data_IF_343304658496
#
_entry.id   IF_343304658496
#
_cell.length_a   1.000
_cell.length_b   1.000
_cell.length_c   1.000
_cell.angle_alpha   90.00
_cell.angle_beta   90.00
_cell.angle_gamma   90.00
#
_symmetry.space_group_name_H-M   'P 1'
#
loop_
_entity.id
_entity.type
_entity.pdbx_description
1 polymer ?
#
# COMPACT_ATOMS: atom_id res chain seq x y z
N UNK A 1 -34.65 -30.03 47.93
CA UNK A 1 -34.68 -30.20 46.12
C UNK A 1 -34.95 -28.68 45.38
N UNK A 2 -33.62 -28.05 45.18
CA UNK A 2 -33.61 -26.78 44.55
C UNK A 2 -33.79 -27.25 43.05
N UNK A 3 -34.72 -26.30 42.64
CA UNK A 3 -35.19 -26.25 41.45
C UNK A 3 -34.20 -25.58 40.36
N UNK A 4 -33.66 -25.96 39.64
CA UNK A 4 -32.69 -25.99 38.51
C UNK A 4 -33.38 -25.02 37.38
N UNK A 5 -33.23 -23.42 37.40
CA UNK A 5 -33.87 -22.65 36.59
C UNK A 5 -32.94 -23.06 35.17
N UNK A 6 -33.93 -23.05 33.99
CA UNK A 6 -33.25 -22.68 32.99
C UNK A 6 -32.78 -21.33 32.80
N UNK A 7 -31.00 -21.77 32.33
CA UNK A 7 -30.19 -20.67 32.06
C UNK A 7 -30.86 -20.11 30.41
N UNK A 8 -31.53 -18.97 29.97
CA UNK A 8 -32.04 -18.65 29.07
C UNK A 8 -30.94 -18.46 27.74
N UNK A 9 -31.09 -19.30 26.66
CA UNK A 9 -30.43 -19.69 25.48
C UNK A 9 -30.48 -18.27 24.84
N UNK A 10 -30.15 -17.02 25.24
CA UNK A 10 -30.67 -15.41 24.46
C UNK A 10 -29.60 -14.60 24.93
N UNK A 11 -28.50 -14.94 25.45
CA UNK A 11 -27.59 -14.08 24.96
C UNK A 11 -27.12 -13.76 23.72
N UNK A 12 -27.75 -12.74 23.05
CA UNK A 12 -27.41 -12.47 21.88
C UNK A 12 -25.89 -11.54 22.05
N UNK A 13 -25.28 -12.81 21.06
CA UNK A 13 -23.92 -12.08 21.65
C UNK A 13 -23.63 -10.83 20.66
N UNK A 14 -23.84 -9.43 21.19
CA UNK A 14 -23.63 -8.49 20.62
C UNK A 14 -22.29 -8.54 20.16
N UNK A 15 -21.99 -8.35 18.84
CA UNK A 15 -20.82 -8.73 17.86
C UNK A 15 -20.27 -7.70 18.55
N UNK A 16 -18.71 -7.89 18.61
CA UNK A 16 -17.39 -6.59 18.99
C UNK A 16 -17.55 -5.56 18.12
N UNK A 17 -17.51 -4.27 18.68
CA UNK A 17 -17.48 -2.98 18.37
C UNK A 17 -16.83 -2.69 16.73
N UNK A 18 -15.61 -3.41 16.63
CA UNK A 18 -14.94 -3.40 15.20
C UNK A 18 -15.85 -4.54 14.18
N UNK A 19 -17.09 -5.41 14.23
CA UNK A 19 -17.61 -5.81 13.43
C UNK A 19 -17.82 -5.74 12.15
N UNK A 20 -17.96 -5.82 10.86
CA UNK A 20 -18.02 -5.41 9.65
C UNK A 20 -19.66 -6.44 9.34
N UNK A 21 -21.23 -5.87 9.51
CA UNK A 21 -21.81 -6.84 8.74
C UNK A 21 -22.07 -6.61 7.73
N UNK A 22 -21.95 -7.80 7.08
CA UNK A 22 -22.55 -8.25 5.48
C UNK A 22 -23.97 -8.07 5.58
N UNK A 23 -24.86 -7.60 4.74
CA UNK A 23 -26.41 -7.69 4.38
C UNK A 23 -26.76 -9.01 3.98
N UNK A 24 -27.93 -9.23 3.57
CA UNK A 24 -28.43 -10.42 3.13
C UNK A 24 -28.27 -11.00 1.85
N UNK A 25 -28.15 -10.09 0.99
CA UNK A 25 -27.51 -10.28 -0.55
C UNK A 25 -26.18 -10.71 -1.06
N UNK A 26 -25.58 -10.12 0.09
CA UNK A 26 -23.86 -10.36 0.40
C UNK A 26 -23.68 -11.98 0.61
N UNK A 27 -24.50 -12.51 1.86
CA UNK A 27 -24.45 -13.45 2.22
C UNK A 27 -24.86 -14.92 1.15
N UNK A 28 -26.03 -14.03 0.55
CA UNK A 28 -26.67 -15.33 -0.48
C UNK A 28 -25.54 -15.37 -1.25
N UNK A 29 -24.69 -14.37 -1.93
CA UNK A 29 -23.88 -14.17 -3.41
C UNK A 29 -22.56 -15.65 -3.01
N UNK A 30 -21.92 -15.22 -1.04
CA UNK A 30 -20.91 -15.73 -0.70
C UNK A 30 -21.81 -17.30 -0.70
N UNK A 31 -22.86 -17.58 -0.55
CA UNK A 31 -23.16 -19.37 -0.70
C UNK A 31 -23.43 -19.98 -2.05
N UNK A 32 -23.54 -18.72 -3.10
CA UNK A 32 -23.75 -19.08 -4.40
C UNK A 32 -22.18 -19.66 -4.68
N UNK A 33 -21.17 -19.48 -4.36
CA UNK A 33 -19.95 -19.56 -4.44
C UNK A 33 -19.93 -20.95 -4.13
N UNK A 34 -20.15 -21.44 -3.34
CA UNK A 34 -20.19 -22.72 -2.62
C UNK A 34 -21.50 -23.93 -3.98
N UNK A 35 -22.46 -23.11 -4.30
CA UNK A 35 -23.32 -24.08 -5.03
C UNK A 35 -22.87 -23.57 -6.20
N UNK A 36 -22.12 -24.79 -6.71
CA UNK A 36 -21.01 -24.42 -8.12
C UNK A 36 -22.39 -25.25 -9.59
N UNK A 37 -23.05 -25.70 -9.42
CA UNK A 37 -23.85 -26.89 -10.39
C UNK A 37 -25.36 -25.89 -9.96
N UNK A 38 -25.62 -24.84 -9.50
CA UNK A 38 -26.59 -23.88 -9.26
C UNK A 38 -27.65 -24.61 -9.10
N UNK A 39 -27.79 -25.69 -8.55
CA UNK A 39 -29.28 -26.30 -7.70
C UNK A 39 -29.83 -26.04 -6.55
N UNK A 40 -29.43 -24.67 -5.94
CA UNK A 40 -29.67 -24.12 -5.02
C UNK A 40 -29.58 -25.33 -3.77
N UNK A 41 -28.87 -25.96 -3.28
CA UNK A 41 -28.39 -27.01 -2.86
C UNK A 41 -26.71 -26.57 -2.75
N UNK A 42 -26.35 -26.93 -1.61
CA UNK A 42 -24.50 -27.03 -1.58
C UNK A 42 -24.86 -28.58 -1.01
N UNK A 43 -24.23 -29.53 -2.30
CA UNK A 43 -23.79 -30.65 -2.08
C UNK A 43 -22.25 -30.80 -1.01
N UNK A 44 -22.10 -31.89 -0.45
CA UNK A 44 -21.05 -32.57 0.39
C UNK A 44 -19.43 -32.38 -0.58
N UNK A 45 -19.59 -32.28 -2.14
CA UNK A 45 -18.55 -32.68 -2.75
C UNK A 45 -18.19 -30.58 -2.84
N UNK A 46 -19.01 -29.90 -3.35
CA UNK A 46 -19.11 -28.78 -2.94
C UNK A 46 -18.38 -28.21 -1.95
N UNK A 47 -18.68 -28.45 -0.90
CA UNK A 47 -17.91 -27.59 0.80
C UNK A 47 -16.57 -28.16 0.76
N UNK A 48 -16.38 -29.44 0.26
CA UNK A 48 -14.94 -29.67 0.20
C UNK A 48 -14.41 -29.86 2.46
N UNK A 49 -15.46 -29.64 2.93
CA UNK A 49 -15.52 -29.98 4.60
C UNK A 49 -15.29 -31.46 5.43
N UNK A 50 -15.30 -30.84 6.48
CA UNK A 50 -15.24 -31.83 7.40
C UNK A 50 -16.23 -32.85 7.40
N UNK A 51 -16.91 -34.25 7.62
CA UNK A 51 -17.72 -34.73 7.47
C UNK A 51 -18.66 -34.19 9.09
N UNK A 52 -17.47 -33.80 10.15
CA UNK A 52 -17.89 -33.55 10.94
C UNK A 52 -18.99 -31.93 11.13
N UNK A 53 -18.09 -31.11 10.80
CA UNK A 53 -19.39 -29.86 9.90
C UNK A 53 -20.12 -29.61 8.74
N UNK A 54 -20.65 -30.99 7.91
CA UNK A 54 -21.59 -31.40 7.35
C UNK A 54 -22.54 -31.83 8.28
N UNK A 55 -22.24 -32.63 9.29
CA UNK A 55 -23.44 -32.87 10.51
C UNK A 55 -24.13 -31.97 10.87
N UNK A 56 -22.89 -30.65 11.26
CA UNK A 56 -23.32 -29.28 12.09
C UNK A 56 -24.31 -28.67 11.25
N UNK A 57 -23.88 -28.16 10.04
CA UNK A 57 -24.86 -27.47 9.02
C UNK A 57 -26.05 -27.97 8.71
N UNK A 58 -26.28 -29.32 8.63
CA UNK A 58 -27.51 -30.69 7.79
C UNK A 58 -28.15 -30.52 9.13
N UNK A 59 -29.37 -29.49 9.66
CA UNK A 59 -29.97 -29.45 10.87
C UNK A 59 -31.03 -30.33 10.76
N UNK A 60 -31.56 -30.73 9.69
CA UNK A 60 -32.70 -31.37 9.44
C UNK A 60 -32.45 -33.25 9.12
N UNK A 61 -31.27 -33.46 8.83
CA UNK A 61 -30.15 -34.83 8.99
C UNK A 61 -30.76 -35.28 7.70
N UNK A 62 -31.06 -34.57 6.27
CA UNK A 62 -31.50 -34.97 4.93
C UNK A 62 -30.08 -35.75 4.13
N UNK A 63 -29.21 -34.98 4.38
CA UNK A 63 -28.08 -35.31 3.82
C UNK A 63 -27.80 -33.96 2.96
N UNK A 64 -28.38 -33.02 3.10
CA UNK A 64 -28.66 -31.96 2.13
C UNK A 64 -28.36 -30.65 2.38
N UNK A 65 -27.61 -29.81 2.47
CA UNK A 65 -27.10 -28.65 2.64
C UNK A 65 -27.64 -27.84 2.43
N UNK A 66 -29.02 -27.46 2.67
CA UNK A 66 -30.30 -26.27 2.05
C UNK A 66 -29.17 -24.52 1.77
N UNK A 67 -29.87 -23.80 1.14
CA UNK A 67 -28.57 -22.59 0.95
C UNK A 67 -28.96 -21.79 2.74
N UNK A 68 -30.26 -21.69 2.93
CA UNK A 68 -30.95 -21.17 4.53
C UNK A 68 -30.05 -21.46 5.48
N UNK A 69 -29.71 -23.34 5.30
CA UNK A 69 -28.92 -24.30 6.73
C UNK A 69 -27.44 -23.53 6.07
N UNK A 70 -26.98 -23.60 5.17
CA UNK A 70 -25.91 -22.99 5.20
C UNK A 70 -25.61 -21.39 5.53
N UNK A 71 -26.52 -20.63 5.11
CA UNK A 71 -26.80 -19.16 5.85
C UNK A 71 -27.06 -19.07 7.08
N UNK A 72 -27.32 -20.06 7.80
CA UNK A 72 -28.03 -19.93 9.32
C UNK A 72 -26.57 -20.22 10.48
N UNK A 73 -26.13 -21.20 9.38
CA UNK A 73 -24.51 -21.88 10.25
C UNK A 73 -24.14 -20.39 10.30
N UNK A 74 -23.53 -20.14 8.64
CA UNK A 74 -22.89 -18.57 9.06
C UNK A 74 -23.07 -17.93 10.22
N UNK A 75 -24.51 -17.55 9.99
CA UNK A 75 -25.32 -16.72 10.95
C UNK A 75 -24.94 -17.00 12.19
N UNK A 76 -24.87 -17.92 12.98
CA UNK A 76 -24.97 -18.64 14.04
C UNK A 76 -23.63 -19.10 14.54
N UNK A 77 -22.33 -18.50 14.04
CA UNK A 77 -20.99 -18.94 14.01
C UNK A 77 -20.81 -20.79 14.30
N UNK A 78 -21.57 -21.41 13.11
CA UNK A 78 -21.01 -22.51 13.56
C UNK A 78 -20.09 -23.12 12.00
N UNK A 79 -19.67 -22.19 11.07
CA UNK A 79 -19.07 -22.56 10.10
C UNK A 79 -18.07 -21.12 10.01
N UNK A 80 -16.65 -21.53 10.12
CA UNK A 80 -16.14 -20.23 10.10
C UNK A 80 -14.98 -20.19 8.88
N UNK A 81 -15.02 -19.43 7.56
CA UNK A 81 -14.08 -19.76 6.49
C UNK A 81 -13.32 -20.52 6.20
N UNK A 82 -12.27 -20.55 7.58
CA UNK A 82 -10.83 -21.20 7.85
C UNK A 82 -11.33 -22.42 7.50
N UNK A 83 -12.43 -22.77 7.96
CA UNK A 83 -12.69 -24.25 7.80
C UNK A 83 -13.52 -24.68 6.52
N UNK A 84 -13.59 -24.02 5.56
CA UNK A 84 -13.81 -23.89 4.07
C UNK A 84 -12.48 -23.69 3.30
N UNK A 85 -12.61 -24.18 2.24
CA UNK A 85 -11.17 -24.71 1.81
C UNK A 85 -10.91 -23.72 1.36
N UNK A 86 -9.11 -23.31 1.16
CA UNK A 86 -7.97 -22.54 0.47
C UNK A 86 -9.19 -21.52 -0.41
N UNK A 87 -9.02 -22.76 -1.51
CA UNK A 87 -9.93 -22.63 -3.03
C UNK A 87 -11.20 -21.54 -2.72
N UNK A 88 -11.98 -21.41 -1.67
CA UNK A 88 -12.95 -20.40 -1.62
C UNK A 88 -12.76 -19.63 -1.16
N UNK A 89 -11.74 -19.23 -0.16
CA UNK A 89 -11.31 -17.64 0.13
C UNK A 89 -11.20 -16.28 -0.88
N UNK A 90 -10.51 -16.50 -1.88
CA UNK A 90 -10.28 -15.79 -3.09
C UNK A 90 -11.66 -15.50 -3.62
N UNK A 91 -12.77 -16.41 -3.66
CA UNK A 91 -13.84 -16.23 -4.10
C UNK A 91 -15.05 -15.20 -3.41
N UNK A 92 -15.14 -15.71 -2.18
CA UNK A 92 -15.55 -15.16 -1.09
C UNK A 92 -15.25 -13.66 -1.17
N UNK A 93 -14.17 -13.19 -1.10
CA UNK A 93 -13.14 -12.00 -1.52
C UNK A 93 -13.81 -11.58 -2.85
N UNK A 94 -14.02 -12.14 -3.50
CA UNK A 94 -13.73 -11.29 -5.27
C UNK A 94 -15.62 -11.12 -4.93
N UNK A 95 -16.61 -11.90 -4.12
CA UNK A 95 -18.32 -11.34 -3.86
C UNK A 95 -18.08 -9.70 -3.10
N UNK A 96 -16.93 -9.95 -1.96
CA UNK A 96 -16.96 -9.20 -0.82
C UNK A 96 -17.21 -7.86 -1.66
N UNK A 97 -15.75 -7.69 -2.59
CA UNK A 97 -14.94 -6.82 -3.36
C UNK A 97 -16.22 -6.28 -4.06
N UNK A 98 -16.67 -7.31 -4.65
CA UNK A 98 -17.68 -6.48 -6.15
C UNK A 98 -19.21 -6.30 -5.27
N UNK A 99 -19.51 -6.55 -4.47
CA UNK A 99 -20.59 -5.79 -3.47
C UNK A 99 -20.24 -4.59 -2.75
N UNK A 100 -19.05 -4.10 -2.73
CA UNK A 100 -18.22 -2.82 -2.70
C UNK A 100 -18.33 -2.89 -0.99
N UNK A 101 -18.50 -3.85 -0.49
CA UNK A 101 -18.62 -3.83 0.91
C UNK A 101 -17.25 -3.48 1.63
N UNK A 102 -15.82 -3.75 0.65
CA UNK A 102 -14.37 -3.25 0.93
C UNK A 102 -14.46 -1.68 0.65
N UNK A 103 -15.26 -1.25 -0.25
CA UNK A 103 -14.24 0.29 -1.41
C UNK A 103 -14.38 1.58 -0.29
N UNK A 104 -15.22 1.58 1.09
CA UNK A 104 -14.78 3.10 2.13
C UNK A 104 -15.19 2.11 3.08
N UNK A 105 -13.82 2.93 3.82
CA UNK A 105 -13.76 2.77 5.69
C UNK A 105 -14.14 1.58 6.05
N UNK A 106 -12.64 0.78 6.71
CA UNK A 106 -13.31 -0.45 7.06
C UNK A 106 -12.21 -0.38 8.33
N UNK A 107 -12.05 0.81 9.27
CA UNK A 107 -11.54 1.21 10.14
C UNK A 107 -9.96 0.23 10.57
N UNK A 108 -10.43 -0.37 12.12
CA UNK A 108 -9.17 -1.18 11.86
C UNK A 108 -9.42 -2.67 11.37
N UNK A 109 -10.27 -3.11 10.73
CA UNK A 109 -10.84 -4.20 10.00
C UNK A 109 -9.63 -4.20 8.64
N UNK A 110 -9.58 -2.90 8.24
CA UNK A 110 -9.26 -2.35 6.98
C UNK A 110 -7.56 -2.13 7.03
N UNK A 111 -7.15 -1.88 8.08
CA UNK A 111 -5.65 -2.52 8.69
C UNK A 111 -5.07 -3.45 8.64
N UNK A 112 -6.44 -4.45 8.72
CA UNK A 112 -6.18 -5.99 9.07
C UNK A 112 -5.78 -6.50 7.88
N UNK A 113 -6.14 -5.85 6.77
CA UNK A 113 -6.70 -7.33 5.86
C UNK A 113 -5.51 -5.91 4.45
N UNK A 114 -5.82 -4.34 4.50
CA UNK A 114 -4.74 -3.88 3.40
C UNK A 114 -3.23 -4.29 4.10
N UNK A 115 -2.55 -5.11 3.25
CA UNK A 115 -1.55 -5.68 3.87
C UNK A 115 -0.11 -4.76 3.04
N UNK A 116 -0.41 -3.72 2.39
CA UNK A 116 0.25 -3.27 1.77
C UNK A 116 0.01 -1.62 1.97
N UNK A 117 -1.29 -1.52 3.01
CA UNK A 117 -1.35 -0.15 3.63
C UNK A 117 -1.81 0.97 2.36
N UNK A 118 -1.79 0.78 1.13
CA UNK A 118 -2.15 1.21 -0.03
C UNK A 118 -3.94 2.13 0.28
N UNK A 119 -4.43 2.13 1.36
CA UNK A 119 -5.83 2.11 1.51
C UNK A 119 -7.08 1.44 1.28
N UNK A 120 -6.45 0.36 0.05
CA UNK A 120 -7.84 -0.81 -0.14
C UNK A 120 -7.23 -1.86 0.09
N UNK A 121 -7.86 -2.68 -0.01
CA UNK A 121 -8.36 -4.45 0.52
C UNK A 121 -8.86 -5.17 -0.87
N UNK A 122 -7.73 -5.14 -1.91
CA UNK A 122 -7.53 -6.43 -2.85
C UNK A 122 -8.02 -7.23 -2.79
N UNK A 123 -8.67 -7.93 -3.47
CA UNK A 123 -9.12 -9.81 -3.26
C UNK A 123 -7.94 -10.34 -3.09
N UNK A 124 -6.78 -10.24 -3.21
CA UNK A 124 -5.81 -11.15 -3.08
C UNK A 124 -5.26 -10.73 -1.33
N UNK A 125 -5.66 -9.37 -0.81
CA UNK A 125 -5.29 -9.47 0.54
C UNK A 125 -6.29 -9.60 1.05
N UNK A 126 -7.60 -9.20 0.70
CA UNK A 126 -8.80 -10.22 1.87
C UNK A 126 -9.11 -11.65 1.27
N UNK A 127 -8.56 -12.27 0.24
CA UNK A 127 -8.55 -13.88 0.77
C UNK A 127 -6.94 -14.09 1.16
N UNK A 128 -6.22 -13.57 1.35
CA UNK A 128 -5.36 -14.12 2.26
C UNK A 128 -4.88 -13.74 3.38
N UNK A 129 -6.21 -12.61 3.80
CA UNK A 129 -6.45 -12.47 4.91
C UNK A 129 -7.39 -13.55 5.69
N UNK A 130 -8.99 -13.77 4.97
CA UNK A 130 -9.70 -15.06 5.21
C UNK A 130 -8.91 -16.06 5.58
N UNK A 131 -7.78 -16.50 4.33
CA UNK A 131 -7.18 -17.54 4.52
C UNK A 131 -6.10 -17.99 5.75
N UNK A 132 -5.41 -16.96 6.44
CA UNK A 132 -4.73 -16.85 6.96
C UNK A 132 -5.52 -16.91 8.88
N UNK A 133 -6.48 -16.47 8.63
CA UNK A 133 -7.51 -16.29 9.84
C UNK A 133 -7.58 -14.93 10.57
N UNK A 134 -6.81 -14.05 9.83
CA UNK A 134 -6.45 -12.74 10.11
C UNK A 134 -7.96 -12.01 10.03
N UNK A 135 -8.90 -12.38 9.29
CA UNK A 135 -10.26 -11.99 9.25
C UNK A 135 -10.70 -13.12 8.69
N UNK A 136 -12.33 -13.09 10.02
CA UNK A 136 -12.59 -14.36 10.21
C UNK A 136 -14.26 -13.85 9.65
N UNK A 137 -14.92 -14.79 8.65
CA UNK A 137 -16.11 -14.48 8.25
C UNK A 137 -17.33 -15.09 9.80
N UNK A 138 -17.56 -14.38 10.53
CA UNK A 138 -18.56 -14.89 11.68
C UNK A 138 -19.24 -14.25 11.45
N UNK A 139 -20.63 -15.44 11.60
CA UNK A 139 -22.35 -15.23 11.44
C UNK A 139 -22.40 -14.37 9.91
N UNK A 140 -23.20 -12.84 10.33
CA UNK A 140 -22.83 -12.14 8.90
C UNK A 140 -22.37 -10.82 9.19
N UNK A 141 -21.11 -11.18 9.86
CA UNK A 141 -19.99 -10.44 9.83
C UNK A 141 -18.38 -10.59 9.82
N UNK A 142 -18.03 -9.67 9.08
CA UNK A 142 -16.41 -9.61 9.50
C UNK A 142 -15.64 -9.20 10.68
N UNK A 143 -14.72 -10.21 11.06
CA UNK A 143 -14.23 -9.44 12.03
C UNK A 143 -12.40 -9.91 12.07
N UNK A 144 -11.30 -8.87 12.71
CA UNK A 144 -10.25 -9.03 12.74
C UNK A 144 -10.31 -10.21 14.45
N UNK A 145 -9.97 -11.12 14.84
CA UNK A 145 -10.49 -11.97 15.64
C UNK A 145 -9.24 -11.36 16.78
N UNK A 146 -9.61 -10.63 18.01
CA UNK A 146 -8.62 -9.65 18.91
C UNK A 146 -7.73 -11.00 19.03
N UNK A 147 -6.54 -10.65 18.31
CA UNK A 147 -4.93 -11.01 18.74
C UNK A 147 -4.99 -11.24 20.27
N UNK A 148 -4.95 -12.13 21.15
CA UNK A 148 -4.49 -12.34 22.37
C UNK A 148 -3.47 -11.57 22.76
N UNK A 149 -2.85 -11.03 22.88
CA UNK A 149 -1.77 -9.63 23.03
C UNK A 149 -2.22 -8.43 22.63
N UNK A 150 -3.17 -7.87 22.25
CA UNK A 150 -3.68 -6.67 22.03
C UNK A 150 -3.87 -6.27 23.21
N UNK A 151 -3.12 -5.52 24.54
CA UNK A 151 -3.83 -4.64 25.62
C UNK A 151 -5.07 -3.70 25.55
N UNK A 152 -6.25 -3.74 25.96
CA UNK A 152 -7.26 -3.19 26.17
C UNK A 152 -6.76 -1.68 25.61
N UNK A 153 -7.20 -0.94 24.37
CA UNK A 153 -7.37 0.03 24.04
C UNK A 153 -8.28 0.68 25.14
N UNK A 154 -8.06 1.54 26.21
CA UNK A 154 -9.34 2.43 27.01
C UNK A 154 -9.87 2.94 25.73
N UNK A 155 -11.67 3.41 26.11
CA UNK A 155 -12.47 4.54 25.76
C UNK A 155 -11.99 5.78 25.77
N UNK A 156 -11.85 6.04 24.45
CA UNK A 156 -11.19 7.97 24.30
C UNK A 156 -11.48 8.45 25.75
N UNK A 157 -10.91 9.15 26.47
CA UNK A 157 -10.78 9.92 27.58
C UNK A 157 -10.63 11.58 26.93
N UNK A 158 -11.54 12.07 27.93
CA UNK A 158 -11.75 13.63 27.01
C UNK A 158 -9.89 14.30 27.62
N UNK A 159 -9.73 15.34 26.90
CA UNK A 159 -8.56 15.44 27.42
C UNK A 159 -8.31 16.38 28.78
N UNK A 160 -7.08 15.17 28.88
CA UNK A 160 -6.68 15.88 30.33
C UNK A 160 -6.24 17.35 30.36
N UNK A 161 -6.47 18.70 30.86
CA UNK A 161 -5.78 19.85 30.91
C UNK A 161 -4.71 19.85 31.47
N UNK A 162 -3.63 19.03 31.86
CA UNK A 162 -2.81 19.29 32.78
C UNK A 162 -1.19 18.56 32.89
N UNK A 163 -0.70 18.38 31.56
CA UNK A 163 0.60 17.91 31.46
C UNK A 163 1.24 18.66 30.20
N UNK A 164 2.36 19.61 30.63
CA UNK A 164 3.33 20.58 29.66
C UNK A 164 4.42 19.63 29.46
N UNK A 165 4.68 18.51 28.53
CA UNK A 165 6.03 18.24 28.20
C UNK A 165 6.04 16.61 27.44
N UNK A 166 6.46 16.83 26.40
CA UNK A 166 7.31 15.93 25.35
C UNK A 166 7.19 15.46 24.42
N UNK A 167 7.27 14.93 23.49
CA UNK A 167 7.16 14.11 22.11
C UNK A 167 7.42 12.38 22.15
N UNK A 168 6.80 12.08 22.93
CA UNK A 168 6.12 10.64 22.41
C UNK A 168 7.46 9.39 21.84
N UNK A 169 7.75 8.99 23.06
CA UNK A 169 8.62 7.63 23.13
C UNK A 169 7.67 6.79 25.04
N UNK A 170 7.31 5.86 24.49
CA UNK A 170 6.96 5.22 25.97
C UNK A 170 7.79 4.29 25.82
N UNK A 171 8.87 3.92 26.63
CA UNK A 171 10.10 3.56 26.93
C UNK A 171 9.79 1.98 27.51
N UNK A 172 9.87 1.00 26.86
CA UNK A 172 9.85 -0.82 27.15
C UNK A 172 8.65 -1.68 27.04
N UNK A 173 7.76 -1.17 25.93
CA UNK A 173 7.23 -2.48 25.35
C UNK A 173 8.14 -3.23 24.45
N UNK A 174 7.39 -4.56 24.69
CA UNK A 174 8.26 -5.67 23.08
C UNK A 174 7.89 -5.29 22.27
N UNK A 175 8.77 -4.28 21.66
CA UNK A 175 8.22 -4.21 20.05
C UNK A 175 8.24 -5.55 19.24
N UNK A 176 6.39 -5.59 18.79
CA UNK A 176 6.65 -6.95 18.09
C UNK A 176 7.54 -6.92 17.17
N UNK A 177 8.21 -8.00 16.28
CA UNK A 177 8.67 -7.60 14.89
C UNK A 177 7.51 -7.22 13.94
N UNK A 178 8.56 -6.14 13.21
CA UNK A 178 7.53 -5.58 11.58
C UNK A 178 7.32 -7.42 10.86
N UNK A 179 5.75 -6.97 10.61
CA UNK A 179 5.90 -8.09 9.67
C UNK A 179 5.84 -8.25 8.11
N UNK A 180 6.41 -9.88 7.85
CA UNK A 180 7.57 -10.09 7.09
C UNK A 180 6.65 -9.11 5.73
N UNK A 181 7.29 -8.12 5.25
CA UNK A 181 6.73 -7.33 3.46
C UNK A 181 6.36 -6.05 3.98
N UNK A 182 6.43 -5.74 5.47
CA UNK A 182 5.93 -4.13 5.24
C UNK A 182 7.07 -3.02 5.01
N UNK A 183 8.15 -3.86 4.72
CA UNK A 183 9.43 -3.02 4.61
C UNK A 183 9.59 -1.90 6.13
N UNK A 184 10.90 -1.30 6.01
CA UNK A 184 10.53 -0.09 7.45
C UNK A 184 9.94 1.27 6.94
N UNK A 185 9.81 1.71 7.71
CA UNK A 185 9.49 2.83 7.75
C UNK A 185 10.52 4.02 7.62
N UNK A 186 9.95 5.19 6.94
CA UNK A 186 11.00 6.59 6.87
C UNK A 186 11.84 6.52 7.99
N UNK A 187 11.32 6.47 9.30
CA UNK A 187 12.01 6.67 10.51
C UNK A 187 12.70 5.34 10.47
N UNK A 188 12.60 4.17 10.63
CA UNK A 188 13.20 3.31 10.61
C UNK A 188 14.35 2.88 9.75
N UNK A 189 14.39 3.49 9.08
CA UNK A 189 14.94 3.54 7.52
C UNK A 189 16.51 3.87 7.77
N UNK A 190 15.77 5.58 8.67
CA UNK A 190 16.92 6.39 8.89
C UNK A 190 17.68 6.05 10.02
N UNK A 191 16.94 5.03 10.60
CA UNK A 191 17.87 4.63 12.03
C UNK A 191 18.72 3.82 11.92
N UNK A 192 18.27 2.47 11.02
CA UNK A 192 19.23 1.29 10.49
C UNK A 192 20.26 2.61 9.39
N UNK A 193 20.49 3.27 8.76
CA UNK A 193 21.41 3.80 7.80
C UNK A 193 22.04 4.65 8.56
N UNK A 194 21.42 5.32 9.82
CA UNK A 194 22.56 6.10 10.63
C UNK A 194 23.65 4.83 11.58
N UNK A 195 22.85 3.99 12.04
CA UNK A 195 23.64 3.23 12.29
C UNK A 195 24.87 2.18 11.59
N UNK A 196 24.43 2.15 10.44
CA UNK A 196 25.56 1.82 9.38
C UNK A 196 26.39 2.87 9.03
N UNK A 197 26.06 3.70 9.04
CA UNK A 197 27.15 5.02 9.19
C UNK A 197 28.06 5.05 10.35
N UNK A 198 27.05 5.03 11.39
CA UNK A 198 27.99 4.95 12.74
C UNK A 198 29.11 4.08 12.75
N UNK A 199 28.97 3.08 12.08
CA UNK A 199 29.83 1.61 12.20
C UNK A 199 31.04 2.02 11.00
N UNK A 200 31.02 3.45 10.21
CA UNK A 200 32.02 3.54 9.32
C UNK A 200 33.49 3.55 10.43
N UNK A 201 34.60 3.02 9.91
CA UNK A 201 35.50 3.78 10.14
C UNK A 201 36.11 4.99 9.52
N UNK A 202 36.70 5.81 10.67
CA UNK A 202 37.23 7.26 10.24
C UNK A 202 39.37 7.15 9.87
N UNK A 203 39.36 8.14 9.33
CA UNK A 203 40.62 8.17 8.91
C UNK A 203 41.09 9.01 10.18
N UNK A 204 42.64 7.81 10.63
CA UNK A 204 43.72 8.78 11.42
C UNK A 204 44.10 9.90 10.50
N UNK A 205 44.94 10.21 11.95
CA UNK A 205 45.66 11.64 11.50
C UNK A 205 46.82 11.58 10.10
N UNK A 206 46.90 9.85 9.61
CA UNK A 206 47.73 9.95 8.26
C UNK A 206 46.86 9.70 7.45
N UNK A 207 45.80 9.57 7.44
CA UNK A 207 44.91 8.95 6.49
C UNK A 207 44.25 7.71 5.80
N UNK A 208 45.22 6.76 7.18
CA UNK A 208 44.42 5.49 6.86
C UNK A 208 43.26 5.30 8.01
N UNK A 209 42.47 4.79 7.69
CA UNK A 209 40.84 3.97 8.12
C UNK A 209 41.20 3.17 9.75
N UNK A 210 41.08 3.67 10.68
CA UNK A 210 41.48 3.51 11.86
C UNK A 210 40.45 2.43 12.32
N UNK A 211 40.73 0.77 12.57
CA UNK A 211 39.27 -0.31 12.78
C UNK A 211 39.06 0.11 14.30
N UNK A 212 39.64 0.83 15.27
CA UNK A 212 39.17 1.03 16.48
C UNK A 212 38.26 2.07 16.35
N UNK A 213 37.92 3.02 15.06
CA UNK A 213 36.63 3.79 14.98
C UNK A 213 35.38 3.41 14.86
N UNK A 214 35.23 2.19 14.29
CA UNK A 214 34.06 1.28 13.28
C UNK A 214 34.88 -0.09 12.62
N UNK A 215 33.40 -0.92 12.36
CA UNK A 215 33.45 -1.96 12.26
C UNK A 215 33.84 -2.40 10.46
N UNK A 216 33.16 -1.26 9.71
CA UNK A 216 33.22 -1.34 8.17
C UNK A 216 34.15 -0.39 7.46
N UNK A 217 34.99 -0.29 6.44
CA UNK A 217 35.56 0.44 5.57
C UNK A 217 34.03 1.21 5.31
N UNK A 218 34.47 2.65 4.99
CA UNK A 218 33.35 3.54 4.09
C UNK A 218 32.73 2.83 2.77
N UNK A 219 33.77 2.23 1.92
CA UNK A 219 33.28 1.56 1.04
C UNK A 219 32.43 0.31 1.26
N UNK A 220 32.85 -0.24 2.32
CA UNK A 220 31.59 -1.79 2.78
C UNK A 220 30.62 -0.89 3.22
N UNK A 221 30.49 -0.27 3.70
CA UNK A 221 29.07 0.40 4.91
C UNK A 221 28.69 1.30 3.65
N UNK A 222 28.68 1.90 2.87
CA UNK A 222 28.24 2.48 1.52
C UNK A 222 27.61 1.36 0.91
N UNK A 223 28.50 0.60 0.52
CA UNK A 223 27.84 -1.09 -0.40
C UNK A 223 27.06 -1.75 0.12
N UNK A 224 26.83 -1.69 2.20
CA UNK A 224 25.43 -2.27 2.96
C UNK A 224 24.43 -1.64 2.55
N UNK A 225 24.36 0.31 2.83
CA UNK A 225 23.71 0.78 2.67
C UNK A 225 22.80 1.14 1.11
N UNK A 226 23.94 0.95 0.01
CA UNK A 226 23.16 1.03 -1.01
C UNK A 226 22.29 -0.13 -1.44
N UNK A 227 22.84 -1.57 -0.85
CA UNK A 227 22.08 -2.62 -1.16
C UNK A 227 20.92 -2.64 -0.30
N UNK A 228 20.66 -2.62 0.51
CA UNK A 228 19.57 -2.26 1.57
C UNK A 228 18.38 -0.76 1.08
N UNK A 229 19.21 0.04 0.51
CA UNK A 229 18.31 1.08 -0.35
C UNK A 229 17.31 0.35 -1.68
N UNK A 230 18.11 -0.68 -2.08
CA UNK A 230 17.48 -0.86 -3.14
C UNK A 230 16.63 -2.20 -2.88
N UNK A 231 16.86 -2.80 -1.69
CA UNK A 231 16.18 -3.72 -1.39
C UNK A 231 14.63 -4.24 -0.37
N UNK A 232 14.83 -3.15 0.29
CA UNK A 232 14.03 -2.67 1.30
C UNK A 232 13.58 -1.03 0.97
N UNK A 233 14.24 -0.27 0.41
CA UNK A 233 13.60 1.27 0.07
C UNK A 233 12.59 1.54 -1.16
N UNK A 234 13.76 0.72 -2.31
CA UNK A 234 12.71 1.20 -3.77
C UNK A 234 11.53 0.64 -3.62
N UNK A 235 11.50 -0.82 -3.24
CA UNK A 235 9.93 -1.51 -3.11
C UNK A 235 9.31 -0.95 -2.22
N UNK A 236 9.62 -0.24 -0.51
CA UNK A 236 8.79 -0.45 0.67
C UNK A 236 7.25 0.17 0.17
N UNK A 237 5.96 -0.31 0.48
CA UNK A 237 4.81 0.17 0.21
C UNK A 237 4.33 0.95 1.13
N UNK A 238 5.40 0.84 2.78
CA UNK A 238 5.24 1.81 3.78
C UNK A 238 5.45 3.31 3.95
N UNK A 239 6.80 3.83 2.59
CA UNK A 239 6.50 4.82 2.60
C UNK A 239 6.61 5.46 1.33
N UNK A 240 6.17 6.94 1.21
CA UNK A 240 5.68 7.77 0.68
C UNK A 240 6.57 7.65 -0.61
N UNK A 241 6.81 8.10 -2.25
CA UNK A 241 7.94 8.63 -3.03
C UNK A 241 8.44 9.96 -2.25
N UNK A 242 8.16 10.50 -2.03
CA UNK A 242 8.49 11.83 -1.55
C UNK A 242 9.58 11.33 -0.29
N UNK A 243 9.43 10.65 0.58
CA UNK A 243 10.21 10.16 1.85
C UNK A 243 11.45 9.27 1.06
N UNK A 244 10.78 8.30 0.19
CA UNK A 244 12.27 7.44 -0.46
C UNK A 244 12.79 8.11 -1.01
N UNK A 245 12.67 9.81 -2.27
CA UNK A 245 13.27 10.77 -2.38
C UNK A 245 14.45 11.30 -1.78
N UNK A 246 13.91 11.60 -0.26
CA UNK A 246 15.12 12.59 0.50
C UNK A 246 15.86 11.69 1.21
N UNK A 247 15.18 10.39 1.90
CA UNK A 247 16.17 9.45 1.70
C UNK A 247 17.45 8.76 1.23
N UNK A 248 17.08 9.05 -0.59
CA UNK A 248 18.24 8.86 -1.57
C UNK A 248 19.16 10.22 -1.78
N UNK A 249 18.50 11.19 -1.61
CA UNK A 249 19.45 12.66 -1.11
C UNK A 249 20.38 12.69 -0.23
N UNK A 250 19.73 12.13 1.11
CA UNK A 250 19.83 12.16 2.37
C UNK A 250 21.47 11.64 2.02
N UNK A 251 21.48 10.19 1.57
CA UNK A 251 22.82 9.51 1.14
C UNK A 251 23.48 9.75 -0.12
N UNK A 252 22.85 11.03 -0.84
CA UNK A 252 24.49 11.09 -1.94
C UNK A 252 25.47 11.40 -1.52
N UNK A 253 26.56 11.18 -1.97
CA UNK A 253 27.96 11.34 -1.97
C UNK A 253 28.27 13.08 -2.35
N UNK A 254 28.82 13.63 -0.66
CA UNK A 254 28.90 15.11 -1.20
C UNK A 254 30.28 15.22 -2.20
N UNK A 255 30.38 16.48 -2.74
CA UNK A 255 31.88 16.83 -3.66
C UNK A 255 32.72 17.03 -2.95
N UNK A 256 33.92 16.68 -3.07
CA UNK A 256 35.20 16.77 -2.54
C UNK A 256 35.77 18.49 -3.15
N UNK A 257 37.24 18.87 -2.36
CA UNK A 257 37.45 20.10 -3.29
C UNK A 257 38.14 20.12 -4.76
N UNK A 258 38.33 18.47 -5.05
CA UNK A 258 38.44 18.34 -6.49
C UNK A 258 36.87 17.80 -7.54
N UNK A 259 35.68 18.24 -6.36
CA UNK A 259 34.45 17.56 -7.56
C UNK A 259 34.54 16.10 -7.73
N UNK A 260 34.99 15.50 -7.00
CA UNK A 260 34.84 14.01 -6.58
C UNK A 260 34.38 13.50 -5.69
N UNK A 261 33.47 12.59 -6.06
CA UNK A 261 32.36 12.02 -5.10
C UNK A 261 33.10 11.66 -3.61
N UNK A 262 32.78 12.03 -2.58
CA UNK A 262 33.55 11.76 -1.05
C UNK A 262 32.67 10.64 -0.72
N UNK A 263 33.54 9.43 -0.39
CA UNK A 263 32.59 8.55 0.19
C UNK A 263 32.88 8.40 1.50
N UNK A 264 32.99 8.90 1.95
CA UNK A 264 33.08 10.01 3.28
C UNK A 264 31.71 10.58 4.06
N UNK A 265 31.21 11.17 2.98
CA UNK A 265 30.30 12.33 3.26
C UNK A 265 28.63 11.31 2.39
N UNK A 266 28.45 10.28 2.34
CA UNK A 266 27.56 9.53 1.89
C UNK A 266 27.73 8.16 1.38
N UNK A 267 26.82 7.95 0.92
CA UNK A 267 26.96 6.52 0.70
C UNK A 267 26.55 5.98 -0.66
N UNK A 268 25.74 6.64 -1.48
CA UNK A 268 25.39 6.79 -3.09
C UNK A 268 26.08 8.06 -3.48
N UNK A 269 26.57 7.55 -5.24
CA UNK A 269 27.20 8.86 -6.09
C UNK A 269 25.64 9.06 -6.65
N UNK A 270 26.04 10.66 -6.99
CA UNK A 270 25.00 11.27 -7.52
C UNK A 270 24.14 10.72 -8.89
N UNK A 271 24.74 9.82 -9.62
CA UNK A 271 24.49 8.69 -10.37
C UNK A 271 23.63 7.62 -10.06
N UNK A 272 24.11 6.83 -8.49
CA UNK A 272 23.24 5.80 -8.27
C UNK A 272 22.08 6.42 -7.42
N UNK A 273 22.06 7.51 -6.92
CA UNK A 273 20.66 8.18 -6.01
C UNK A 273 19.81 8.49 -6.96
N UNK A 274 20.39 9.02 -7.90
CA UNK A 274 19.51 8.83 -9.49
C UNK A 274 18.39 7.66 -9.82
N UNK A 275 19.98 6.83 -10.17
CA UNK A 275 19.17 5.25 -10.46
C UNK A 275 18.18 4.83 -9.89
N UNK A 276 18.42 4.90 -8.37
CA UNK A 276 17.28 4.53 -7.18
C UNK A 276 16.07 5.28 -6.88
N UNK A 277 16.71 6.75 -7.21
CA UNK A 277 15.37 7.13 -7.14
C UNK A 277 14.01 6.59 -8.33
N UNK A 278 14.83 6.57 -9.76
CA UNK A 278 13.82 6.18 -11.08
C UNK A 278 13.64 4.97 -10.98
N UNK A 279 14.05 3.78 -9.86
CA UNK A 279 13.86 2.85 -9.42
C UNK A 279 12.35 2.55 -8.57
N UNK A 280 12.58 3.70 -7.57
CA UNK A 280 11.35 3.88 -6.74
C UNK A 280 10.52 4.53 -7.31
N UNK A 281 10.56 5.74 -8.13
CA UNK A 281 9.49 6.25 -8.78
C UNK A 281 8.71 4.79 -9.77
N UNK A 282 9.21 4.00 -10.39
CA UNK A 282 8.25 3.38 -11.41
C UNK A 282 8.10 2.17 -10.26
N UNK A 283 8.04 1.51 -9.11
CA UNK A 283 8.03 0.59 -8.00
C UNK A 283 6.69 1.42 -7.67
N UNK A 284 6.76 2.61 -6.76
CA UNK A 284 5.94 3.52 -6.65
C UNK A 284 4.86 4.11 -7.91
N UNK A 285 4.89 3.27 -8.77
CA UNK A 285 3.53 3.52 -10.04
C UNK A 285 2.29 2.85 -9.09
N UNK A 286 1.40 4.16 -8.85
CA UNK A 286 0.16 3.86 -7.99
C UNK A 286 -0.56 2.96 -8.49
N UNK A 287 -1.86 2.24 -7.85
CA UNK A 287 -2.92 2.76 -8.21
C UNK A 287 -3.33 3.41 -8.76
N UNK A 288 -4.03 3.90 -10.38
CA UNK A 288 -4.22 4.84 -10.76
C UNK A 288 -4.99 5.95 -10.37
N UNK A 289 -6.18 5.53 -9.51
CA UNK A 289 -7.79 5.89 -8.79
C UNK A 289 -7.29 7.18 -8.05
N UNK A 290 -6.06 7.39 -7.57
CA UNK A 290 -6.65 8.29 -6.44
C UNK A 290 -5.98 10.07 -6.85
N UNK A 291 -7.06 10.80 -7.24
CA UNK A 291 -6.67 12.17 -7.61
C UNK A 291 -5.53 13.00 -7.00
N UNK A 292 -5.64 12.75 -5.35
CA UNK A 292 -4.45 13.64 -4.83
C UNK A 292 -2.99 13.19 -5.33
N UNK A 293 -2.81 11.78 -4.91
CA UNK A 293 -1.70 11.25 -5.32
C UNK A 293 -1.57 11.58 -6.91
N UNK A 294 -1.91 11.65 -7.64
CA UNK A 294 -1.35 12.00 -9.14
C UNK A 294 -0.82 13.51 -9.26
N UNK A 295 -1.31 14.47 -8.70
CA UNK A 295 -0.52 16.17 -8.51
C UNK A 295 0.42 15.90 -7.63
N UNK A 296 0.27 14.83 -6.37
CA UNK A 296 1.26 15.06 -5.86
C UNK A 296 2.80 14.34 -5.92
N UNK A 297 2.55 13.08 -6.77
CA UNK A 297 3.57 12.20 -7.92
C UNK A 297 4.16 13.35 -8.77
N UNK A 298 3.32 13.85 -9.15
CA UNK A 298 3.66 15.02 -10.66
C UNK A 298 4.83 16.13 -9.69
N UNK A 299 4.28 16.59 -8.81
CA UNK A 299 5.00 18.24 -8.43
C UNK A 299 6.10 17.33 -7.41
N UNK A 300 6.02 16.02 -6.75
CA UNK A 300 7.31 15.53 -6.40
C UNK A 300 8.59 15.15 -7.31
N UNK A 301 8.27 14.69 -8.07
CA UNK A 301 8.87 14.41 -9.43
C UNK A 301 9.60 15.63 -10.50
N UNK A 302 8.42 16.84 -10.46
CA UNK A 302 8.71 17.91 -10.94
C UNK A 302 9.68 18.94 -9.85
N UNK A 303 9.47 18.89 -8.80
CA UNK A 303 10.37 19.59 -7.68
C UNK A 303 12.00 18.72 -7.53
N UNK A 304 11.51 17.83 -8.35
CA UNK A 304 13.47 16.92 -7.84
C UNK A 304 14.53 17.29 -9.09
N UNK A 305 13.76 18.08 -10.44
CA UNK A 305 14.70 17.96 -11.43
C UNK A 305 15.61 18.82 -10.88
N UNK A 306 16.98 18.51 -11.54
CA UNK A 306 18.44 18.88 -11.39
C UNK A 306 18.08 20.53 -12.25
N UNK A 307 18.34 21.58 -11.04
CA UNK A 307 18.50 23.11 -11.88
C UNK A 307 19.68 23.39 -12.96
N UNK A 308 19.90 24.23 -13.40
CA UNK A 308 21.30 24.50 -14.06
C UNK A 308 21.90 25.03 -13.28
N UNK A 309 23.30 25.21 -13.45
CA UNK A 309 24.39 25.67 -12.65
C UNK A 309 24.60 27.36 -13.25
N UNK A 310 25.74 27.93 -13.07
CA UNK A 310 25.91 29.13 -13.53
C UNK A 310 26.51 28.79 -15.09
N UNK A 311 27.00 27.69 -15.85
CA UNK A 311 27.31 27.42 -17.23
C UNK A 311 26.03 26.62 -17.86
N UNK A 312 25.22 26.64 -17.26
CA UNK A 312 23.68 26.01 -17.88
C UNK A 312 23.45 24.18 -17.95
N UNK A 313 24.73 24.03 -17.24
CA UNK A 313 24.47 22.09 -17.26
C UNK A 313 23.94 21.97 -16.00
N UNK A 314 23.71 20.18 -15.60
CA UNK A 314 22.77 20.37 -14.72
C UNK A 314 23.35 19.85 -13.59
N UNK A 315 23.17 20.63 -12.07
CA UNK A 315 23.81 20.55 -11.11
C UNK A 315 23.15 19.54 -9.95
N UNK A 316 23.70 18.52 -10.06
CA UNK A 316 23.62 16.92 -9.23
C UNK A 316 23.19 17.29 -8.09
N UNK A 317 23.66 18.57 -7.11
CA UNK A 317 23.70 19.02 -6.25
C UNK A 317 21.89 19.33 -5.82
N UNK A 318 21.35 19.76 -6.65
CA UNK A 318 20.31 20.48 -6.92
C UNK A 318 19.01 19.39 -6.80
N UNK A 319 18.57 18.60 -7.45
CA UNK A 319 17.84 17.59 -7.81
C UNK A 319 18.04 16.03 -7.79
N UNK A 320 17.28 15.03 -7.75
CA UNK A 320 17.65 13.86 -8.10
C UNK A 320 17.57 13.29 -9.32
N UNK A 321 16.97 14.28 -10.46
CA UNK A 321 16.25 13.35 -11.81
C UNK A 321 17.40 14.65 -12.86
N UNK A 322 18.14 13.95 -13.63
CA UNK A 322 17.90 15.23 -14.71
C UNK A 322 16.17 15.79 -15.40
N UNK A 323 16.19 16.78 -16.27
CA UNK A 323 15.42 17.33 -16.62
C UNK A 323 14.61 16.26 -17.62
N UNK A 324 15.19 15.33 -18.58
CA UNK A 324 15.07 14.41 -19.30
C UNK A 324 14.78 13.26 -18.50
N UNK A 325 15.32 12.64 -17.41
CA UNK A 325 14.65 11.62 -16.60
C UNK A 325 13.24 11.81 -16.24
N UNK A 326 13.07 13.33 -15.42
CA UNK A 326 12.08 12.90 -14.75
C UNK A 326 10.71 13.22 -15.78
N UNK A 327 11.03 13.94 -16.90
CA UNK A 327 9.86 14.19 -18.11
C UNK A 327 9.76 12.68 -18.43
N UNK A 328 10.94 11.69 -18.66
CA UNK A 328 10.38 10.21 -19.07
C UNK A 328 9.07 9.79 -17.91
N UNK A 329 9.65 9.88 -16.54
CA UNK A 329 8.84 9.29 -15.82
C UNK A 329 7.33 9.97 -15.23
N UNK A 330 7.10 11.24 -15.60
CA UNK A 330 6.22 12.36 -15.60
C UNK A 330 5.49 11.64 -16.85
N UNK A 331 6.43 11.62 -17.97
CA UNK A 331 5.19 10.98 -19.51
C UNK A 331 4.38 9.22 -18.91
N UNK A 332 5.72 8.69 -18.56
CA UNK A 332 4.61 7.44 -18.39
C UNK A 332 3.64 7.54 -17.74
N UNK A 333 3.88 8.08 -16.44
CA UNK A 333 3.16 8.57 -15.61
C UNK A 333 1.55 8.83 -16.04
N UNK A 334 2.16 9.78 -16.95
CA UNK A 334 0.74 10.61 -17.32
C UNK A 334 -0.08 9.70 -18.37
N UNK A 335 0.74 9.04 -19.26
CA UNK A 335 0.02 7.88 -20.07
C UNK A 335 -0.64 6.89 -19.04
N UNK A 336 -0.59 6.52 -18.16
CA UNK A 336 -1.11 5.16 -17.24
C UNK A 336 -2.42 5.99 -16.38
N UNK A 337 -2.24 7.07 -15.87
CA UNK A 337 -2.86 7.84 -15.13
C UNK A 337 -4.18 8.43 -15.69
N UNK A 338 -3.64 8.93 -17.08
CA UNK A 338 -4.70 9.79 -17.75
C UNK A 338 -5.17 8.61 -18.69
N UNK A 339 -5.36 7.71 -19.12
CA UNK A 339 -6.35 6.92 -19.93
C UNK A 339 -6.20 5.28 -19.47
N UNK A 340 -5.79 5.46 -18.08
CA UNK A 340 -6.52 4.04 -17.36
C UNK A 340 -7.89 4.21 -16.25
N UNK A 341 -7.30 5.90 -15.71
CA UNK A 341 -7.81 6.19 -14.51
C UNK A 341 -9.60 6.66 -15.23
N UNK A 342 -10.24 5.85 -14.23
CA UNK A 342 -11.41 6.15 -14.27
C UNK A 342 -12.26 7.69 -13.32
N UNK A 343 -11.24 7.47 -12.72
CA UNK A 343 -11.40 8.20 -10.97
C UNK A 343 -11.90 9.85 -11.33
N UNK A 344 -10.46 10.18 -12.25
CA UNK A 344 -10.07 11.22 -12.51
C UNK A 344 -11.00 12.01 -13.64
N UNK A 345 -11.49 12.40 -13.48
CA UNK A 345 -12.48 13.58 -14.51
C UNK A 345 -11.83 14.29 -16.05
N UNK A 346 -12.37 13.85 -17.12
CA UNK A 346 -11.57 14.26 -18.09
C UNK A 346 -11.37 15.82 -18.57
N UNK A 347 -12.12 16.71 -17.63
CA UNK A 347 -11.54 18.05 -17.22
C UNK A 347 -10.18 18.69 -16.88
N UNK A 348 -9.88 17.88 -15.51
CA UNK A 348 -9.14 17.18 -14.53
C UNK A 348 -7.70 16.78 -15.37
N UNK A 349 -7.80 15.65 -16.09
CA UNK A 349 -6.55 15.12 -16.97
C UNK A 349 -6.63 15.60 -17.71
N UNK A 350 -7.02 16.65 -18.43
CA UNK A 350 -6.80 18.03 -19.50
C UNK A 350 -5.87 18.88 -18.10
N UNK A 351 -5.92 19.20 -17.40
CA UNK A 351 -5.58 20.17 -16.86
C UNK A 351 -4.42 19.94 -15.82
N UNK A 352 -4.29 18.50 -15.92
CA UNK A 352 -2.45 18.05 -15.16
C UNK A 352 -1.83 17.81 -17.12
N UNK A 353 -2.91 17.42 -17.75
CA UNK A 353 -1.64 17.56 -19.09
C UNK A 353 -1.22 19.25 -19.57
N UNK A 354 -2.15 19.94 -19.33
CA UNK A 354 -1.94 21.44 -19.38
C UNK A 354 -0.96 22.17 -18.35
N UNK A 355 -0.82 21.46 -17.67
CA UNK A 355 0.29 22.07 -16.41
C UNK A 355 1.51 21.35 -16.51
N UNK A 356 1.63 20.36 -17.42
CA UNK A 356 3.13 19.77 -17.36
C UNK A 356 3.45 20.30 -19.56
N UNK A 357 2.86 21.12 -19.71
CA UNK A 357 3.65 21.92 -20.76
C UNK A 357 4.64 22.48 -20.93
N UNK A 358 5.81 22.40 -21.12
CA UNK A 358 7.11 22.88 -21.50
C UNK A 358 6.92 24.36 -22.29
N UNK A 359 7.23 25.53 -21.44
CA UNK A 359 7.24 26.96 -21.46
C UNK A 359 8.59 26.85 -22.22
N UNK A 360 8.33 27.90 -23.43
CA UNK A 360 9.50 28.50 -23.94
C UNK A 360 10.55 29.34 -23.11
N UNK A 361 11.64 29.10 -23.42
CA UNK A 361 13.10 30.31 -23.46
C UNK A 361 13.12 31.14 -23.44
N UNK A 362 13.93 32.23 -23.62
CA UNK A 362 14.61 33.41 -23.65
C UNK A 362 14.65 33.75 -25.42
N UNK A 363 14.53 32.46 -25.98
CA UNK A 363 15.24 31.74 -27.60
C UNK A 363 13.81 31.32 -28.43
N UNK A 364 13.12 30.95 -27.51
CA UNK A 364 11.78 30.44 -27.96
C UNK A 364 11.91 28.72 -28.05
N UNK A 365 12.87 28.21 -27.45
CA UNK A 365 13.11 26.75 -27.50
C UNK A 365 12.41 26.21 -26.01
N UNK A 366 11.99 24.77 -26.73
CA UNK A 366 11.21 24.07 -25.49
C UNK A 366 12.45 23.75 -24.19
N UNK A 367 11.45 24.39 -23.42
CA UNK A 367 12.28 24.48 -21.74
C UNK A 367 12.30 23.02 -21.03
N UNK A 368 13.04 21.88 -21.42
CA UNK A 368 12.81 20.54 -20.44
C UNK A 368 12.21 20.65 -18.77
N UNK A 369 12.90 22.05 -18.60
CA UNK A 369 13.30 22.23 -16.93
C UNK A 369 11.87 22.97 -16.42
N UNK A 370 11.03 23.00 -17.37
CA UNK A 370 9.35 24.02 -17.03
C UNK A 370 8.18 23.01 -16.78
N UNK A 371 8.04 21.77 -18.05
CA UNK A 371 7.48 20.96 -18.18
C UNK A 371 8.16 19.64 -18.42
N UNK A 372 7.11 18.82 -19.03
CA UNK A 372 7.35 17.52 -19.53
C UNK A 372 7.24 16.82 -20.35
N UNK A 373 6.03 18.05 -21.06
CA UNK A 373 5.44 17.69 -22.44
C UNK A 373 5.80 18.62 -23.39
N UNK A 374 5.84 18.09 -24.56
CA UNK A 374 6.06 19.37 -25.74
C UNK A 374 4.70 19.67 -26.17
N UNK A 375 4.30 20.68 -26.72
CA UNK A 375 3.03 21.17 -26.98
C UNK A 375 2.33 20.33 -28.33
N UNK A 376 3.15 19.36 -29.15
CA UNK A 376 2.26 18.45 -29.72
C UNK A 376 2.23 16.92 -28.92
N UNK A 377 2.70 16.55 -28.12
CA UNK A 377 2.90 15.79 -26.93
C UNK A 377 1.96 16.21 -26.23
N UNK A 378 1.10 16.83 -25.87
CA UNK A 378 0.57 17.53 -24.98
C UNK A 378 -0.90 17.57 -25.86
N UNK A 379 -0.83 17.62 -26.92
CA UNK A 379 -2.23 17.92 -28.22
C UNK A 379 -2.45 16.44 -28.46
N UNK A 380 -1.37 15.32 -28.60
CA UNK A 380 -1.97 13.77 -28.76
C UNK A 380 -2.07 13.16 -27.47
N UNK A 381 -2.41 13.36 -26.46
CA UNK A 381 -2.44 12.85 -25.52
C UNK A 381 -3.73 13.43 -24.79
N UNK A 382 -4.09 15.16 -24.99
CA UNK A 382 -5.23 15.56 -24.98
C UNK A 382 -6.20 14.87 -25.86
N UNK A 383 -5.98 14.67 -27.39
CA UNK A 383 -6.72 13.78 -28.09
C UNK A 383 -6.90 12.44 -27.48
N UNK A 384 -6.35 11.56 -27.42
CA UNK A 384 -6.67 10.34 -26.75
C UNK A 384 -7.17 10.56 -25.71
N UNK A 385 -7.63 11.24 -24.86
CA UNK A 385 -8.31 11.42 -23.37
C UNK A 385 -10.04 11.89 -24.17
N UNK A 386 -9.89 12.90 -25.10
CA UNK A 386 -11.34 12.94 -25.94
C UNK A 386 -11.68 11.62 -26.91
N UNK A 387 -11.00 10.96 -27.01
CA UNK A 387 -11.87 9.41 -27.65
C UNK A 387 -11.50 8.19 -26.93
N UNK A 388 -10.63 8.12 -25.82
CA UNK A 388 -11.02 7.19 -24.85
C UNK A 388 -12.61 7.05 -24.05
N UNK A 389 -13.16 8.12 -23.56
CA UNK A 389 -14.63 8.28 -23.36
C UNK A 389 -15.51 8.19 -24.34
N UNK A 390 -15.17 8.37 -25.95
CA UNK A 390 -16.37 8.12 -26.86
C UNK A 390 -16.51 6.49 -26.67
N UNK A 391 -15.47 5.56 -26.44
CA UNK A 391 -15.92 4.41 -26.50
C UNK A 391 -16.86 3.86 -25.53
N UNK A 392 -16.79 4.86 -24.33
CA UNK A 392 -18.30 4.26 -23.44
C UNK A 392 -19.55 4.67 -23.96
N UNK A 393 -19.46 5.80 -24.68
CA UNK A 393 -20.94 6.04 -25.35
C UNK A 393 -21.62 5.34 -26.09
N UNK A 394 -20.84 4.30 -26.71
CA UNK A 394 -21.65 3.34 -27.53
C UNK A 394 -22.11 1.91 -26.97
N UNK A 395 -21.09 1.57 -25.63
CA UNK A 395 -21.61 0.19 -25.48
C UNK A 395 -22.97 0.98 -24.25
N UNK A 396 -23.13 2.27 -23.76
CA UNK A 396 -24.59 2.62 -23.68
C UNK A 396 -25.75 2.48 -24.11
N UNK A 397 -25.47 2.99 -25.77
CA UNK A 397 -26.80 3.07 -26.97
C UNK A 397 -26.90 1.31 -27.21
N UNK A 398 -26.24 0.54 -26.84
CA UNK A 398 -26.19 -0.98 -27.31
C UNK A 398 -27.19 -2.17 -26.40
N UNK A 399 -27.19 -1.70 -24.89
CA UNK A 399 -28.06 -2.02 -24.15
C UNK A 399 -28.89 -1.07 -23.93
#
# INVERSE_FOLDING_TARGET
MQSIQPTSLQSFITPPANSYYLNPASLNQVARVFDQNRDGVIGRDELRVSPQLLRQLDRNRDNIIQLFEFESGLVNNQVSVQQLAPAVSHQIAQVLIADRIFSAGLGSLGQVVDSNYDGFVTRQELGMALNTGRVILSGSYLVAPHQPNQPNWPPAYPPNPGYPGGPGQVPGGPGYPPYPGMGKTAEETRAYISELESNKMRKDSWGNYDPSTGIFTPEEANGKIRKFLEDEVVNSSAMSLKDKLEIFKSQRMKKDSWGNDDPAKGSVSGKQASDLAEKAAKASQPNPFERDFAKNFIETLSGEKMKPDSWGNDDYSSGLYTPAQANTLIKAFLRSAVLDSREISRDEKLALIRSQIMKKDSWGNDNPRTGSLTPLEAQQLSKEVFESNAGFQSFKAAA
#
